data_IF_658889443711
#
_entry.id   IF_658889443711
#
_cell.length_a   1.000
_cell.length_b   1.000
_cell.length_c   1.000
_cell.angle_alpha   90.00
_cell.angle_beta   90.00
_cell.angle_gamma   90.00
#
_symmetry.space_group_name_H-M   'P 1'
#
loop_
_entity.id
_entity.type
_entity.pdbx_description
1 polymer ?
#
# COMPACT_ATOMS: atom_id res chain seq x y z
N UNK A 1 -8.57 10.89 -6.18
CA UNK A 1 -7.70 9.59 -6.54
C UNK A 1 -7.55 9.00 -4.74
N UNK A 2 -6.29 9.59 -4.46
CA UNK A 2 -5.72 8.54 -2.90
C UNK A 2 -6.72 8.84 -1.94
N UNK A 3 -7.47 9.88 -1.54
CA UNK A 3 -8.76 10.15 -0.59
C UNK A 3 -9.73 9.16 -1.08
N UNK A 4 -10.22 9.01 -2.15
CA UNK A 4 -10.73 8.27 -2.85
C UNK A 4 -10.65 6.89 -2.03
N UNK A 5 -9.27 6.45 -2.79
CA UNK A 5 -8.25 5.55 -2.20
C UNK A 5 -8.54 4.42 -0.93
N UNK A 6 -8.09 5.43 -0.56
CA UNK A 6 -8.06 5.82 1.23
C UNK A 6 -9.41 5.23 1.83
N UNK A 7 -10.44 5.57 1.61
CA UNK A 7 -11.77 5.69 1.73
C UNK A 7 -12.02 4.31 1.50
N UNK A 8 -11.67 3.80 0.21
CA UNK A 8 -12.82 2.73 -0.03
C UNK A 8 -11.64 1.47 1.03
N UNK A 9 -10.54 1.67 1.02
CA UNK A 9 -9.67 0.60 1.91
C UNK A 9 -10.16 0.67 3.49
N UNK A 10 -10.36 2.19 4.02
CA UNK A 10 -11.07 2.36 4.74
C UNK A 10 -12.48 0.90 5.47
N UNK A 11 -13.25 1.38 4.28
CA UNK A 11 -14.30 0.07 4.26
C UNK A 11 -14.05 -1.45 3.95
N UNK A 12 -12.83 -1.73 3.28
CA UNK A 12 -12.62 -2.93 2.94
C UNK A 12 -11.63 -3.63 4.89
N UNK A 13 -11.03 -2.38 5.46
CA UNK A 13 -10.54 -3.25 6.60
C UNK A 13 -11.94 -2.83 7.98
N UNK A 14 -12.34 -2.46 8.12
CA UNK A 14 -14.36 -2.20 8.84
C UNK A 14 -14.20 -3.81 8.04
N UNK A 15 -14.74 -3.85 7.12
CA UNK A 15 -15.24 -5.61 6.39
C UNK A 15 -14.53 -6.47 7.03
N UNK A 16 -13.33 -6.38 6.79
CA UNK A 16 -11.94 -7.45 7.70
C UNK A 16 -12.24 -7.79 8.68
N UNK A 17 -12.48 -6.41 9.67
CA UNK A 17 -12.52 -6.38 11.64
C UNK A 17 -14.08 -7.18 11.44
N UNK A 18 -14.71 -7.12 10.90
CA UNK A 18 -16.44 -7.70 11.24
C UNK A 18 -16.03 -8.68 11.01
N UNK A 19 -15.10 -9.79 9.90
CA UNK A 19 -15.07 -11.03 9.75
C UNK A 19 -14.30 -11.64 11.02
N UNK A 20 -13.13 -11.33 11.60
CA UNK A 20 -12.43 -11.66 12.82
C UNK A 20 -13.46 -11.45 13.49
N UNK A 21 -14.41 -10.54 14.01
CA UNK A 21 -15.10 -10.44 15.14
C UNK A 21 -15.97 -12.00 14.98
N UNK A 22 -16.63 -11.95 13.38
CA UNK A 22 -17.24 -13.51 13.33
C UNK A 22 -16.50 -14.58 13.47
N UNK A 23 -14.94 -14.61 13.22
CA UNK A 23 -14.03 -16.11 12.90
C UNK A 23 -13.85 -15.88 14.65
N UNK A 24 -13.49 -15.10 15.63
CA UNK A 24 -13.67 -15.21 16.85
C UNK A 24 -14.92 -16.13 17.31
N UNK A 25 -15.88 -15.87 17.14
CA UNK A 25 -17.35 -15.84 17.26
C UNK A 25 -17.47 -17.55 17.07
N UNK A 26 -17.40 -17.53 15.92
CA UNK A 26 -17.28 -19.21 15.16
C UNK A 26 -16.26 -20.20 15.74
N UNK A 27 -14.98 -19.54 16.61
CA UNK A 27 -13.71 -20.74 16.94
C UNK A 27 -14.41 -20.97 18.57
N UNK A 28 -15.58 -20.10 18.78
CA UNK A 28 -16.07 -20.50 20.49
C UNK A 28 -16.81 -21.80 20.41
N UNK A 29 -16.08 -22.91 21.49
CA UNK A 29 -16.07 -24.52 21.18
C UNK A 29 -17.76 -24.55 21.05
N UNK A 30 -19.15 -24.12 21.80
CA UNK A 30 -20.09 -24.06 21.89
C UNK A 30 -21.14 -24.20 20.25
N UNK A 31 -20.78 -23.76 19.51
CA UNK A 31 -21.32 -23.48 17.79
C UNK A 31 -21.72 -24.83 17.31
N UNK A 32 -23.27 -24.82 16.83
CA UNK A 32 -23.55 -25.69 16.36
C UNK A 32 -23.03 -25.93 14.86
N UNK A 33 -23.80 -26.99 14.21
CA UNK A 33 -22.56 -26.53 12.64
C UNK A 33 -23.94 -25.71 12.00
N UNK A 34 -24.97 -25.32 12.32
CA UNK A 34 -26.15 -24.24 11.98
C UNK A 34 -25.41 -23.36 12.17
N UNK A 35 -24.95 -22.97 13.24
CA UNK A 35 -24.66 -21.81 13.80
C UNK A 35 -23.47 -21.45 12.97
N UNK A 36 -22.20 -22.47 13.09
CA UNK A 36 -21.35 -22.03 12.05
C UNK A 36 -21.64 -21.75 11.06
N UNK A 37 -22.32 -22.27 10.30
CA UNK A 37 -22.81 -22.12 8.82
C UNK A 37 -23.35 -20.77 8.27
N UNK A 38 -24.57 -20.30 9.75
CA UNK A 38 -24.56 -18.97 9.54
C UNK A 38 -23.86 -17.98 9.84
N UNK A 39 -22.84 -17.88 10.62
CA UNK A 39 -21.84 -17.13 10.56
C UNK A 39 -21.09 -16.93 9.25
N UNK A 40 -20.70 -18.19 8.30
CA UNK A 40 -20.11 -18.02 7.44
C UNK A 40 -20.72 -17.65 6.62
N UNK A 41 -22.06 -17.80 6.17
CA UNK A 41 -22.44 -17.28 5.36
C UNK A 41 -23.02 -15.19 5.57
N UNK A 42 -22.68 -15.27 6.48
CA UNK A 42 -22.14 -13.72 6.95
C UNK A 42 -21.16 -13.48 6.18
N UNK A 43 -19.60 -14.48 6.72
CA UNK A 43 -18.32 -13.77 6.40
C UNK A 43 -18.63 -13.65 4.94
N UNK A 44 -19.49 -14.28 4.15
CA UNK A 44 -19.48 -14.44 2.66
C UNK A 44 -19.85 -13.29 1.70
N UNK A 45 -20.99 -12.95 2.60
CA UNK A 45 -21.52 -11.50 2.22
C UNK A 45 -20.76 -10.34 2.27
N UNK A 46 -19.72 -10.57 3.06
CA UNK A 46 -18.57 -9.21 3.83
C UNK A 46 -17.46 -9.80 2.75
N UNK A 47 -16.82 -10.76 2.13
CA UNK A 47 -15.84 -10.85 1.29
C UNK A 47 -16.68 -10.38 -0.15
N UNK A 48 -17.84 -10.76 -0.10
CA UNK A 48 -18.40 -10.26 -1.55
C UNK A 48 -18.04 -8.51 -1.78
N UNK A 49 -19.41 -8.18 -0.41
CA UNK A 49 -18.68 -6.39 -0.58
C UNK A 49 -17.50 -5.98 -0.96
N UNK A 50 -16.47 -6.99 0.30
CA UNK A 50 -14.61 -6.56 -0.36
C UNK A 50 -14.94 -6.70 -1.79
N UNK A 51 -15.09 -7.12 -2.19
CA UNK A 51 -14.94 -7.81 -4.27
C UNK A 51 -15.72 -7.03 -4.36
N UNK A 52 -16.66 -6.46 -3.88
CA UNK A 52 -17.45 -5.36 -4.79
C UNK A 52 -16.88 -4.13 -4.62
N UNK A 53 -16.11 -3.51 -3.88
CA UNK A 53 -15.72 -2.15 -2.89
C UNK A 53 -14.14 -2.21 -4.25
N UNK A 54 -13.63 -3.08 -4.27
CA UNK A 54 -12.68 -3.25 -4.79
C UNK A 54 -12.81 -2.92 -6.69
N UNK A 55 -13.70 -3.52 -7.44
CA UNK A 55 -14.60 -3.32 -8.61
C UNK A 55 -14.93 -2.28 -8.74
N UNK A 56 -15.69 -1.85 -7.73
CA UNK A 56 -16.28 -0.43 -7.88
C UNK A 56 -15.97 0.93 -8.03
N UNK A 57 -14.90 0.65 -6.72
CA UNK A 57 -14.43 2.23 -6.48
C UNK A 57 -13.33 2.62 -7.46
N UNK A 58 -13.39 3.89 -8.32
CA UNK A 58 -13.18 4.30 -9.10
C UNK A 58 -12.58 5.67 -9.26
N UNK A 59 -11.77 6.74 -9.83
CA UNK A 59 -11.89 8.06 -9.51
C UNK A 59 -11.13 8.35 -10.94
N UNK A 60 -12.20 9.32 -11.23
CA UNK A 60 -12.30 9.93 -13.13
C UNK A 60 -12.04 8.71 -13.75
N UNK A 61 -12.85 7.40 -14.05
CA UNK A 61 -12.84 6.43 -15.09
C UNK A 61 -11.60 5.29 -14.53
N UNK A 62 -10.66 6.02 -14.00
CA UNK A 62 -9.64 4.98 -13.17
C UNK A 62 -10.18 3.92 -12.87
N UNK A 63 -10.04 3.04 -12.20
CA UNK A 63 -9.96 1.91 -11.23
C UNK A 63 -8.74 1.20 -10.37
N UNK A 64 -9.30 2.13 -9.44
CA UNK A 64 -8.08 2.38 -8.10
C UNK A 64 -7.38 1.00 -7.38
N UNK A 65 -8.44 -0.01 -6.91
CA UNK A 65 -8.26 -1.11 -6.15
C UNK A 65 -8.60 -2.85 -7.24
N UNK A 66 -8.83 -2.69 -8.83
CA UNK A 66 -9.62 -3.47 -9.14
C UNK A 66 -7.86 -4.87 -10.13
N UNK A 67 -6.77 -3.58 -10.07
CA UNK A 67 -5.59 -4.41 -10.77
C UNK A 67 -4.78 -3.59 -10.48
N UNK A 68 -3.19 -4.30 -9.87
CA UNK A 68 -1.92 -3.84 -10.27
C UNK A 68 -1.77 -2.61 -10.96
N UNK A 69 -1.46 -1.49 -10.76
CA UNK A 69 -1.32 -0.36 -11.73
C UNK A 69 -0.40 0.95 -10.77
N UNK A 70 0.09 1.64 -11.27
CA UNK A 70 1.14 2.86 -11.40
C UNK A 70 1.08 3.62 -11.70
N UNK A 71 0.09 5.04 -11.40
CA UNK A 71 -0.28 5.99 -11.44
C UNK A 71 0.97 7.59 -11.46
N UNK A 72 1.69 7.81 -12.31
CA UNK A 72 2.96 8.57 -12.12
C UNK A 72 1.77 10.18 -12.35
N UNK A 73 2.33 10.94 -11.20
CA UNK A 73 1.36 12.47 -11.18
C UNK A 73 2.39 13.52 -11.34
N UNK A 74 2.43 14.32 -12.77
CA UNK A 74 3.74 15.45 -12.59
C UNK A 74 3.09 16.56 -11.32
N UNK A 75 4.06 16.68 -11.05
CA UNK A 75 4.42 18.12 -9.82
C UNK A 75 4.80 18.79 -9.97
N UNK A 76 6.19 19.10 -10.68
CA UNK A 76 6.65 20.11 -10.95
C UNK A 76 6.61 20.75 -12.37
N UNK A 77 7.48 21.50 -12.82
CA UNK A 77 7.78 22.47 -13.90
C UNK A 77 8.54 21.93 -15.08
N UNK A 78 9.23 21.04 -14.85
CA UNK A 78 9.97 20.17 -15.24
C UNK A 78 9.75 18.97 -15.72
N UNK A 79 10.02 18.12 -16.61
CA UNK A 79 10.10 16.96 -17.14
C UNK A 79 10.65 16.07 -15.74
N UNK A 80 9.46 15.24 -15.34
CA UNK A 80 10.49 14.07 -14.67
C UNK A 80 9.94 14.46 -13.09
N UNK A 81 9.70 15.67 -12.61
CA UNK A 81 9.27 16.17 -11.09
C UNK A 81 7.73 15.33 -11.10
N UNK A 82 7.61 14.29 -10.92
CA UNK A 82 6.65 13.04 -10.65
C UNK A 82 6.09 12.62 -9.05
N UNK A 83 5.28 12.08 -9.15
CA UNK A 83 4.76 11.70 -7.63
C UNK A 83 4.22 10.49 -7.81
N UNK A 84 4.71 8.91 -8.18
CA UNK A 84 4.21 7.79 -8.33
C UNK A 84 2.93 6.94 -6.96
N UNK A 85 2.15 6.44 -7.54
CA UNK A 85 1.11 5.93 -6.82
C UNK A 85 0.69 4.59 -7.35
N UNK A 86 1.42 3.87 -6.40
CA UNK A 86 1.17 2.24 -6.61
C UNK A 86 -0.06 2.10 -5.64
N UNK A 87 -1.02 1.50 -7.31
CA UNK A 87 -1.76 0.94 -6.50
C UNK A 87 -1.82 -0.70 -6.90
N UNK A 88 -2.80 -1.43 -5.52
CA UNK A 88 -2.59 -2.93 -5.95
C UNK A 88 -3.84 -3.24 -5.62
N UNK A 89 -4.23 -4.65 -6.83
CA UNK A 89 -5.48 -5.21 -6.62
C UNK A 89 -6.23 -5.52 -5.18
N UNK A 90 -6.90 -5.76 -4.71
CA UNK A 90 -7.33 -5.77 -3.19
C UNK A 90 -8.95 -6.77 -3.84
N UNK A 91 -8.89 -8.12 -3.54
CA UNK A 91 -9.97 -8.50 -3.55
C UNK A 91 -9.82 -9.98 -2.69
N UNK A 92 -10.67 -10.47 -2.49
CA UNK A 92 -11.08 -11.57 -1.37
C UNK A 92 -9.79 -12.79 -1.83
N UNK A 93 -9.44 -12.60 -3.13
CA UNK A 93 -8.34 -13.76 -3.45
C UNK A 93 -6.78 -13.39 -3.32
N UNK A 94 -6.39 -11.84 -3.49
CA UNK A 94 -5.46 -10.88 -3.29
C UNK A 94 -5.34 -11.52 -1.73
N UNK A 95 -5.72 -10.88 -0.86
CA UNK A 95 -6.11 -11.26 0.70
C UNK A 95 -5.81 -12.77 1.07
N UNK A 96 -5.74 -13.81 0.29
CA UNK A 96 -5.65 -15.36 0.49
C UNK A 96 -7.24 -15.59 1.52
N UNK A 97 -8.14 -14.63 1.13
CA UNK A 97 -9.93 -15.12 1.76
C UNK A 97 -10.84 -16.05 0.47
N UNK A 98 -9.70 -16.27 -0.60
CA UNK A 98 -11.19 -16.77 -1.04
C UNK A 98 -11.65 -18.34 -0.67
N UNK A 99 -10.64 -19.41 0.23
CA UNK A 99 -11.23 -20.19 0.72
C UNK A 99 -11.34 -20.17 2.00
N UNK A 100 -11.77 -19.10 2.21
CA UNK A 100 -11.87 -18.66 4.26
C UNK A 100 -13.25 -19.40 4.55
N UNK A 101 -12.95 -20.45 5.15
CA UNK A 101 -14.19 -21.35 5.66
C UNK A 101 -13.64 -21.40 7.45
N UNK A 102 -14.70 -20.95 8.25
CA UNK A 102 -15.24 -21.19 9.82
C UNK A 102 -16.05 -22.11 9.90
N UNK A 103 -16.58 -22.99 8.91
CA UNK A 103 -17.48 -24.34 9.48
C UNK A 103 -16.38 -25.54 9.67
N UNK A 104 -15.25 -25.74 8.37
CA UNK A 104 -14.58 -26.66 9.18
C UNK A 104 -14.10 -26.72 10.37
N UNK A 105 -13.28 -27.65 10.88
CA UNK A 105 -12.99 -27.87 12.21
C UNK A 105 -11.48 -28.44 11.89
N UNK A 106 -10.61 -27.06 11.53
CA UNK A 106 -9.18 -27.49 11.17
C UNK A 106 -8.28 -27.69 12.14
N UNK A 107 -7.08 -28.60 11.87
CA UNK A 107 -5.82 -28.88 12.97
C UNK A 107 -5.68 -28.11 13.54
N UNK A 108 -5.09 -28.01 14.55
CA UNK A 108 -4.36 -26.55 15.74
C UNK A 108 -3.28 -27.51 15.88
N UNK A 109 -2.25 -26.73 15.42
CA UNK A 109 -0.60 -26.81 16.32
C UNK A 109 -0.97 -25.86 17.40
N UNK A 110 0.10 -26.56 18.21
CA UNK A 110 0.91 -26.57 19.41
C UNK A 110 1.87 -26.63 19.43
N UNK A 111 2.29 -26.77 20.71
CA UNK A 111 3.98 -26.59 21.42
C UNK A 111 4.50 -27.02 20.74
N UNK A 112 6.19 -26.47 19.84
CA UNK A 112 7.37 -27.00 19.76
C UNK A 112 7.66 -28.28 20.66
N UNK A 113 7.96 -29.83 20.05
CA UNK A 113 8.17 -31.03 20.82
C UNK A 113 9.42 -30.69 20.59
N UNK A 114 10.57 -30.71 21.75
CA UNK A 114 12.00 -31.08 21.92
C UNK A 114 12.26 -32.76 22.09
N UNK A 115 13.18 -32.53 21.27
CA UNK A 115 14.15 -33.80 20.61
C UNK A 115 14.05 -34.80 21.81
N UNK A 116 13.52 -36.20 21.79
CA UNK A 116 13.70 -36.70 22.71
C UNK A 116 12.25 -36.76 23.15
N UNK A 117 11.37 -36.62 23.04
CA UNK A 117 9.62 -36.57 23.46
C UNK A 117 9.23 -38.00 22.49
N UNK A 118 8.65 -38.95 23.23
CA UNK A 118 8.07 -39.85 22.58
C UNK A 118 6.77 -39.46 21.55
N UNK A 119 6.44 -39.37 20.17
CA UNK A 119 5.78 -39.03 20.15
C UNK A 119 4.34 -40.37 19.56
N UNK A 120 3.53 -40.46 19.11
CA UNK A 120 2.79 -41.27 18.50
C UNK A 120 2.43 -40.95 17.10
N UNK A 121 2.14 -41.12 15.98
CA UNK A 121 2.01 -41.02 14.63
C UNK A 121 1.09 -42.43 14.31
N UNK A 122 -0.29 -42.17 13.82
CA UNK A 122 -1.03 -43.12 13.33
C UNK A 122 -0.34 -43.31 11.71
N UNK A 123 -0.12 -44.32 10.96
CA UNK A 123 1.45 -43.88 10.07
C UNK A 123 0.60 -45.48 9.16
N UNK A 124 -0.51 -46.18 9.23
CA UNK A 124 -0.70 -47.26 7.56
C UNK A 124 -1.55 -47.39 7.75
N UNK A 125 -2.29 -47.83 6.75
CA UNK A 125 -3.48 -48.34 6.19
C UNK A 125 -4.41 -49.11 6.61
N UNK A 126 -3.59 -50.05 8.22
CA UNK A 126 -4.21 -50.59 8.95
C UNK A 126 -4.40 -50.17 10.69
N UNK A 127 -4.63 -48.74 10.90
CA UNK A 127 -4.50 -48.07 11.92
C UNK A 127 -3.34 -48.58 12.83
N UNK A 128 -2.28 -48.75 12.29
CA UNK A 128 -1.19 -48.88 13.53
C UNK A 128 -0.43 -47.57 13.88
N UNK A 129 -0.80 -47.31 15.66
CA UNK A 129 0.53 -46.53 15.87
C UNK A 129 1.79 -46.43 15.56
N UNK A 130 2.87 -45.98 15.08
CA UNK A 130 3.95 -45.74 15.28
C UNK A 130 4.77 -44.83 16.25
N UNK A 131 5.74 -45.41 16.76
CA UNK A 131 6.40 -44.43 17.91
C UNK A 131 7.56 -44.03 17.53
N UNK A 132 8.12 -42.78 17.71
CA UNK A 132 9.11 -42.15 17.54
C UNK A 132 9.45 -41.33 18.85
N UNK A 133 11.07 -40.84 18.73
CA UNK A 133 11.50 -39.84 19.39
C UNK A 133 12.42 -39.09 18.98
N UNK A 134 13.04 -39.16 17.86
CA UNK A 134 14.24 -38.91 17.18
C UNK A 134 13.66 -38.32 16.28
N UNK A 135 13.72 -36.77 16.01
CA UNK A 135 13.66 -35.55 15.20
C UNK A 135 14.74 -34.82 14.30
N UNK A 136 16.11 -36.14 14.36
CA UNK A 136 16.61 -35.81 12.89
C UNK A 136 16.50 -36.24 11.84
N UNK A 137 15.65 -36.57 11.75
CA UNK A 137 15.04 -37.16 10.43
C UNK A 137 14.62 -35.80 9.69
N UNK A 138 14.19 -34.54 10.40
CA UNK A 138 13.58 -33.42 10.03
C UNK A 138 14.95 -32.62 9.23
N UNK A 139 14.73 -31.90 8.00
CA UNK A 139 15.61 -30.81 7.66
C UNK A 139 16.01 -29.58 8.46
N UNK A 140 17.00 -29.26 7.98
CA UNK A 140 16.98 -27.56 8.53
C UNK A 140 15.83 -26.62 8.32
N UNK A 141 15.28 -25.85 9.53
CA UNK A 141 14.91 -25.05 9.31
C UNK A 141 12.91 -25.85 9.48
N UNK A 142 12.90 -26.83 9.90
CA UNK A 142 11.75 -27.86 10.27
C UNK A 142 11.79 -28.27 11.38
N UNK A 143 10.23 -28.12 12.53
CA UNK A 143 10.61 -28.12 13.66
C UNK A 143 9.54 -29.11 13.98
N UNK A 144 9.11 -29.73 14.83
CA UNK A 144 7.75 -30.57 14.99
C UNK A 144 6.72 -30.49 16.32
N UNK A 145 6.33 -29.97 16.19
CA UNK A 145 4.97 -29.51 17.06
C UNK A 145 3.91 -30.67 17.24
N UNK A 146 3.26 -30.25 18.61
CA UNK A 146 2.00 -31.00 18.52
C UNK A 146 0.94 -30.11 18.20
N UNK A 147 -0.37 -31.02 18.52
CA UNK A 147 -1.02 -29.96 17.84
C UNK A 147 -3.05 -31.55 18.17
N UNK A 148 -3.64 -30.42 17.28
CA UNK A 148 -4.91 -31.24 17.33
C UNK A 148 -5.25 -31.58 15.76
N UNK A 149 -5.99 -32.82 15.49
CA UNK A 149 -6.31 -32.85 14.12
C UNK A 149 -7.53 -31.97 14.01
N UNK A 150 -8.31 -32.48 13.20
CA UNK A 150 -9.98 -31.84 12.41
C UNK A 150 -10.57 -32.55 13.51
N UNK A 151 -10.53 -33.50 13.85
CA UNK A 151 -11.58 -34.14 15.20
C UNK A 151 -11.32 -33.44 16.65
N UNK A 152 -10.26 -32.74 17.01
CA UNK A 152 -9.64 -32.68 18.03
C UNK A 152 -8.75 -33.80 18.35
N UNK A 153 -8.45 -34.62 18.04
CA UNK A 153 -7.76 -35.81 18.57
C UNK A 153 -6.06 -35.10 18.24
N UNK A 154 -5.56 -35.39 19.36
CA UNK A 154 -4.19 -35.53 19.64
C UNK A 154 -3.18 -35.81 18.35
N UNK A 155 -2.69 -35.17 17.46
CA UNK A 155 -1.66 -35.12 16.78
C UNK A 155 -0.77 -34.62 16.34
N UNK A 156 0.17 -34.83 15.32
CA UNK A 156 1.98 -34.39 15.36
C UNK A 156 2.26 -33.74 14.57
N UNK A 157 2.38 -32.60 13.96
CA UNK A 157 3.01 -31.54 12.78
C UNK A 157 4.31 -31.37 12.37
N UNK A 158 5.02 -30.87 11.58
CA UNK A 158 5.97 -30.43 11.25
C UNK A 158 5.75 -29.14 10.90
N UNK A 159 6.00 -28.13 11.58
CA UNK A 159 6.12 -26.41 11.07
C UNK A 159 7.61 -26.71 10.32
N UNK A 160 6.92 -25.84 8.94
CA UNK A 160 8.27 -25.42 8.28
C UNK A 160 8.02 -24.15 8.46
N UNK A 161 9.03 -23.42 8.38
CA UNK A 161 8.85 -21.83 8.62
C UNK A 161 9.94 -21.44 7.32
N UNK A 162 9.05 -20.54 6.26
CA UNK A 162 9.56 -19.68 5.46
C UNK A 162 10.77 -19.02 5.48
N UNK A 163 12.07 -18.57 5.14
CA UNK A 163 13.01 -17.65 5.02
C UNK A 163 12.59 -16.60 4.88
N UNK A 164 11.69 -16.03 4.02
CA UNK A 164 11.19 -15.49 3.20
C UNK A 164 10.11 -14.45 3.18
N UNK A 165 9.43 -14.91 3.60
CA UNK A 165 7.94 -14.60 4.03
C UNK A 165 7.48 -14.65 5.44
N UNK A 166 8.58 -15.59 6.25
CA UNK A 166 8.38 -16.04 7.39
C UNK A 166 6.88 -16.52 7.61
N UNK A 167 6.26 -17.34 6.62
CA UNK A 167 5.02 -17.82 6.85
C UNK A 167 5.67 -19.14 7.49
N UNK A 168 5.22 -19.98 8.02
CA UNK A 168 4.90 -21.27 8.96
C UNK A 168 3.81 -22.01 8.12
N UNK A 169 3.94 -23.19 7.30
CA UNK A 169 3.41 -24.27 6.83
C UNK A 169 3.63 -25.21 7.65
N UNK A 170 2.29 -26.33 8.03
CA UNK A 170 2.16 -26.84 8.46
C UNK A 170 2.04 -28.46 7.64
N UNK A 171 2.74 -29.32 7.88
CA UNK A 171 2.67 -31.24 6.87
C UNK A 171 2.59 -31.96 8.68
N UNK A 172 1.48 -33.02 7.86
CA UNK A 172 1.38 -34.43 9.00
C UNK A 172 3.02 -34.60 9.00
N UNK A 173 3.16 -34.94 10.55
CA UNK A 173 4.69 -36.11 10.68
C UNK A 173 4.26 -37.37 10.52
N UNK A 174 5.61 -37.91 9.94
CA UNK A 174 5.37 -39.60 10.04
C UNK A 174 6.69 -40.09 10.45
N UNK A 175 6.51 -41.38 10.38
CA UNK A 175 7.69 -42.05 10.93
C UNK A 175 8.09 -42.81 10.20
N UNK A 176 9.50 -42.63 9.66
CA UNK A 176 10.05 -43.89 8.97
C UNK A 176 10.19 -45.24 9.69
N UNK A 177 10.84 -46.17 8.53
CA UNK A 177 11.20 -47.32 9.33
C UNK A 177 12.39 -47.72 10.29
N UNK A 178 13.01 -46.72 10.20
CA UNK A 178 14.11 -46.13 11.31
C UNK A 178 13.81 -45.54 12.58
N UNK A 179 12.73 -45.36 12.67
CA UNK A 179 12.20 -44.93 13.90
C UNK A 179 12.25 -43.21 14.47
N UNK A 180 12.44 -42.71 12.97
CA UNK A 180 13.05 -41.51 13.32
C UNK A 180 11.47 -40.56 12.36
N UNK A 181 11.23 -39.32 12.93
CA UNK A 181 10.15 -38.71 12.86
C UNK A 181 10.45 -37.81 11.40
N UNK A 182 9.90 -38.26 10.10
CA UNK A 182 9.99 -37.71 8.72
C UNK A 182 8.65 -36.79 8.55
N UNK A 183 8.80 -35.77 7.36
CA UNK A 183 7.85 -34.56 6.95
C UNK A 183 6.62 -36.01 5.84
N UNK A 184 5.94 -35.80 6.19
CA UNK A 184 5.08 -36.71 5.18
C UNK A 184 4.75 -36.03 4.21
N UNK A 185 4.86 -34.73 4.00
CA UNK A 185 4.57 -33.87 2.53
C UNK A 185 3.43 -33.49 2.18
N UNK A 186 2.23 -33.84 3.09
CA UNK A 186 1.49 -34.01 3.19
C UNK A 186 0.83 -32.79 3.99
N UNK A 187 -0.18 -32.29 3.55
CA UNK A 187 -0.55 -30.19 4.03
C UNK A 187 -1.41 -31.31 5.46
N UNK A 188 -0.92 -30.42 6.65
CA UNK A 188 -1.77 -30.95 7.69
C UNK A 188 -3.13 -30.53 7.91
N UNK A 189 -3.59 -29.44 6.97
CA UNK A 189 -5.17 -28.79 7.42
C UNK A 189 -5.00 -27.97 8.43
N UNK A 190 -4.07 -27.91 9.25
CA UNK A 190 -4.01 -26.52 10.11
C UNK A 190 -3.37 -25.30 9.62
N UNK A 191 -4.92 -24.49 9.41
CA UNK A 191 -5.52 -23.55 9.53
C UNK A 191 -5.72 -22.34 10.53
N UNK A 192 -5.18 -21.41 11.12
CA UNK A 192 -5.13 -20.89 11.92
C UNK A 192 -6.35 -19.48 10.85
N UNK A 193 -7.40 -19.18 10.96
CA UNK A 193 -7.87 -18.60 10.01
C UNK A 193 -8.03 -17.35 10.71
N UNK A 194 -7.38 -16.56 11.95
CA UNK A 194 -7.15 -15.22 12.65
C UNK A 194 -5.88 -14.89 12.21
N UNK A 195 -5.06 -16.19 11.73
CA UNK A 195 -3.42 -15.77 11.02
C UNK A 195 -3.35 -15.32 9.51
N UNK A 196 -4.75 -15.88 8.66
CA UNK A 196 -4.90 -15.26 7.20
C UNK A 196 -5.63 -14.01 7.37
N UNK A 197 -6.65 -13.67 8.48
CA UNK A 197 -6.98 -12.22 8.82
C UNK A 197 -5.65 -11.19 8.91
N UNK A 198 -5.09 -11.71 10.09
CA UNK A 198 -4.14 -10.45 10.25
C UNK A 198 -3.03 -10.36 8.95
N UNK A 199 -2.73 -11.70 7.62
CA UNK A 199 -2.23 -11.20 6.84
C UNK A 199 -3.02 -10.18 5.69
N UNK A 200 -3.97 -10.80 5.68
CA UNK A 200 -4.89 -9.83 4.94
C UNK A 200 -5.64 -8.27 5.75
N UNK A 201 -5.19 -7.75 6.92
CA UNK A 201 -5.12 -6.40 7.35
C UNK A 201 -4.22 -5.76 7.21
N UNK A 202 -2.94 -6.68 7.52
CA UNK A 202 -1.59 -6.06 7.61
C UNK A 202 -0.99 -5.84 5.98
N UNK A 203 -1.84 -6.45 4.88
CA UNK A 203 -1.51 -5.81 3.93
C UNK A 203 -2.38 -4.33 3.37
N UNK A 204 -3.80 -4.49 3.91
CA UNK A 204 -4.82 -3.38 3.85
C UNK A 204 -3.86 -2.18 4.34
N UNK A 205 -3.51 -2.19 5.51
CA UNK A 205 -2.76 -1.23 6.19
C UNK A 205 -1.41 -0.68 5.65
N UNK A 206 -0.63 -1.46 5.11
CA UNK A 206 0.72 -1.24 4.31
C UNK A 206 -0.19 -0.62 3.25
N UNK A 207 -1.06 -0.83 2.61
CA UNK A 207 -1.21 0.09 1.12
C UNK A 207 -1.93 1.65 1.79
N UNK A 208 -2.66 1.84 2.62
CA UNK A 208 -3.31 2.76 3.55
C UNK A 208 -1.91 3.94 3.87
N UNK A 209 -1.33 3.13 4.47
CA UNK A 209 -0.01 3.57 5.02
C UNK A 209 0.90 4.48 3.45
N UNK A 210 1.10 3.50 2.79
CA UNK A 210 2.15 3.64 1.34
C UNK A 210 0.65 5.20 0.86
N UNK A 211 -0.63 5.18 1.09
CA UNK A 211 -1.69 6.08 0.02
C UNK A 211 -1.11 7.90 1.16
N UNK A 212 -1.49 7.53 2.58
CA UNK A 212 -0.97 8.09 3.91
C UNK A 212 0.40 9.34 3.23
N UNK A 213 1.40 8.47 3.27
CA UNK A 213 2.63 8.86 2.90
C UNK A 213 2.38 9.79 1.62
N UNK A 214 2.11 9.50 0.29
CA UNK A 214 1.29 9.97 -0.89
C UNK A 214 0.77 11.39 -0.57
N UNK A 215 -0.16 11.00 0.23
CA UNK A 215 -0.69 12.34 0.72
C UNK A 215 0.14 13.69 1.33
N UNK A 216 1.01 12.98 2.74
CA UNK A 216 1.65 14.21 2.82
C UNK A 216 2.72 14.19 1.85
N UNK A 217 3.39 13.54 1.09
CA UNK A 217 4.32 14.04 -0.20
C UNK A 217 3.32 15.34 -0.76
N UNK A 218 2.27 15.14 -1.51
CA UNK A 218 1.14 15.83 -2.60
C UNK A 218 1.35 17.30 -1.33
N UNK A 219 0.93 17.38 0.13
CA UNK A 219 0.85 18.42 0.70
C UNK A 219 2.59 19.21 1.12
N UNK A 220 3.40 18.63 0.68
CA UNK A 220 4.92 19.51 1.19
C UNK A 220 4.95 20.11 -0.39
N UNK A 221 5.09 18.97 -1.97
CA UNK A 221 4.95 19.45 -2.73
C UNK A 221 3.97 20.74 -2.83
N UNK A 222 2.59 20.90 -2.66
CA UNK A 222 1.55 21.82 -3.01
C UNK A 222 2.39 23.14 -1.92
N UNK A 223 2.79 23.07 -0.79
CA UNK A 223 3.29 23.95 0.06
C UNK A 223 4.69 25.02 -0.64
N UNK A 224 5.07 23.84 -1.67
CA UNK A 224 7.00 24.45 -1.66
C UNK A 224 6.58 25.22 -3.44
N UNK A 225 5.83 24.60 -4.00
CA UNK A 225 5.07 25.34 -4.99
C UNK A 225 4.68 26.49 -4.74
N UNK A 226 3.64 26.28 -3.69
CA UNK A 226 3.39 27.73 -3.81
C UNK A 226 4.10 29.08 -3.21
N UNK A 227 5.39 28.80 -2.60
CA UNK A 227 6.50 29.35 -2.43
C UNK A 227 7.20 30.08 -3.40
N UNK A 228 7.24 28.67 -4.01
CA UNK A 228 8.41 29.62 -5.47
C UNK A 228 7.15 29.96 -6.39
N UNK A 229 6.34 29.73 -6.29
CA UNK A 229 5.41 30.82 -7.26
C UNK A 229 5.11 32.31 -6.71
N UNK A 230 5.16 32.77 -5.50
CA UNK A 230 5.15 33.71 -5.08
C UNK A 230 6.40 34.23 -5.00
N UNK A 231 7.92 33.82 -5.14
CA UNK A 231 9.16 33.61 -5.37
C UNK A 231 9.32 34.17 -6.25
N UNK A 232 8.90 33.71 -7.53
CA UNK A 232 9.00 34.06 -8.81
C UNK A 232 8.06 35.20 -9.47
N UNK A 233 6.61 34.44 -9.07
CA UNK A 233 6.00 36.52 -9.47
C UNK A 233 6.70 37.31 -8.83
N UNK A 234 6.99 37.24 -7.69
CA UNK A 234 7.62 38.80 -6.94
C UNK A 234 9.27 39.08 -7.46
N UNK A 235 10.05 38.45 -7.85
CA UNK A 235 10.65 38.23 -8.87
C UNK A 235 10.75 38.74 -10.46
N UNK A 236 9.79 38.39 -10.68
CA UNK A 236 8.83 38.90 -12.43
C UNK A 236 8.39 39.85 -11.88
N UNK A 237 8.18 40.76 -11.05
CA UNK A 237 7.03 42.17 -10.87
C UNK A 237 8.90 42.93 -10.56
N UNK A 238 9.58 42.16 -10.30
CA UNK A 238 10.74 43.32 -9.77
C UNK A 238 11.66 43.72 -11.06
N UNK A 239 12.03 42.36 -11.88
CA UNK A 239 12.28 42.76 -13.08
C UNK A 239 11.25 43.40 -13.96
N UNK A 240 10.07 43.45 -14.59
CA UNK A 240 9.38 44.27 -14.88
C UNK A 240 9.07 45.88 -14.70
N UNK A 241 9.34 46.18 -13.42
CA UNK A 241 9.04 47.05 -12.71
C UNK A 241 10.66 47.52 -12.94
N UNK A 242 11.59 46.96 -12.72
CA UNK A 242 12.91 48.02 -13.22
C UNK A 242 13.03 48.24 -14.65
N UNK A 243 13.01 47.04 -15.60
CA UNK A 243 12.47 47.20 -16.82
C UNK A 243 11.45 48.41 -17.30
N UNK A 244 10.32 48.61 -16.74
CA UNK A 244 9.43 49.54 -16.98
C UNK A 244 10.15 51.02 -16.93
N UNK A 245 10.98 51.11 -15.31
CA UNK A 245 11.18 52.52 -15.30
C UNK A 245 12.41 52.83 -16.10
N UNK A 246 13.29 52.02 -16.79
CA UNK A 246 13.99 51.98 -17.50
C UNK A 246 13.37 53.00 -19.15
N UNK A 247 13.02 51.97 -19.48
CA UNK A 247 12.36 52.61 -20.71
C UNK A 247 11.31 53.90 -20.43
N UNK A 248 10.74 54.19 -19.56
CA UNK A 248 10.13 55.36 -19.04
C UNK A 248 10.83 56.37 -19.09
N UNK A 249 12.02 56.00 -18.07
CA UNK A 249 13.38 57.20 -18.88
C UNK A 249 13.76 57.52 -19.59
N UNK A 250 14.08 56.40 -20.61
CA UNK A 250 14.92 56.38 -21.43
C UNK A 250 13.75 57.46 -22.93
N UNK A 251 11.77 57.17 -22.81
CA UNK A 251 10.97 57.90 -23.18
C UNK A 251 11.41 59.30 -22.66
N UNK A 252 11.53 59.64 -21.70
CA UNK A 252 11.20 60.81 -21.39
C UNK A 252 12.55 61.65 -21.60
N UNK A 253 13.57 60.57 -21.55
CA UNK A 253 15.05 61.69 -21.71
C UNK A 253 14.93 61.91 -23.42
N UNK A 254 14.05 61.26 -24.13
CA UNK A 254 14.05 61.15 -25.98
C UNK A 254 13.30 62.32 -25.98
N UNK A 255 12.23 62.42 -25.03
CA UNK A 255 11.30 63.92 -25.32
C UNK A 255 11.67 64.97 -24.70
N UNK A 256 12.59 64.85 -23.64
CA UNK A 256 13.32 66.26 -24.16
C UNK A 256 14.18 66.41 -24.73
N UNK A 257 14.64 65.35 -25.07
CA UNK A 257 16.25 66.16 -26.20
C UNK A 257 15.42 66.18 -27.47
N UNK A 258 14.39 65.57 -28.05
CA UNK A 258 13.10 66.43 -29.31
C UNK A 258 12.82 67.59 -28.57
N UNK A 259 12.40 68.47 -27.50
CA UNK A 259 11.75 69.11 -27.06
C UNK A 259 13.63 70.38 -27.26
N UNK A 260 14.27 70.03 -26.84
CA UNK A 260 15.58 70.83 -26.47
C UNK A 260 15.94 71.16 -27.71
N UNK A 261 15.89 69.89 -28.89
CA UNK A 261 16.25 69.61 -30.56
C UNK A 261 15.15 70.95 -30.95
N UNK A 262 14.20 71.09 -30.89
CA UNK A 262 13.68 72.11 -31.62
C UNK A 262 13.65 73.39 -31.06
N UNK A 263 13.78 73.51 -29.14
CA UNK A 263 14.14 74.71 -29.01
C UNK A 263 15.67 75.19 -30.06
N UNK A 264 16.41 74.26 -29.24
CA UNK A 264 18.43 74.87 -29.84
C UNK A 264 18.03 75.31 -31.80
N UNK A 265 17.40 74.36 -32.40
CA UNK A 265 17.16 74.64 -33.50
C UNK A 265 16.55 76.33 -33.90
N UNK A 266 15.31 76.19 -32.96
CA UNK A 266 14.50 77.68 -33.34
C UNK A 266 16.04 78.43 -32.87
N UNK A 267 16.68 78.85 -31.97
CA UNK A 267 17.60 79.83 -31.33
C UNK A 267 18.56 79.64 -32.07
N UNK A 268 19.03 78.77 -32.70
CA UNK A 268 19.80 78.73 -34.13
C UNK A 268 19.80 79.66 -35.09
N UNK A 269 18.29 79.15 -35.41
CA UNK A 269 17.05 79.82 -36.84
C UNK A 269 17.45 81.74 -36.51
N UNK A 270 17.27 82.17 -35.07
CA UNK A 270 16.92 83.50 -34.68
C UNK A 270 18.30 83.96 -34.49
N UNK A 271 19.17 83.31 -34.21
CA UNK A 271 20.73 84.14 -34.26
C UNK A 271 21.61 84.36 -35.56
N UNK A 272 21.52 82.92 -36.09
CA UNK A 272 21.62 83.44 -37.70
C UNK A 272 20.72 84.52 -38.12
N UNK A 273 19.36 84.88 -37.86
CA UNK A 273 18.83 86.11 -38.55
C UNK A 273 19.46 87.19 -38.10
N UNK A 274 19.95 87.38 -36.70
CA UNK A 274 20.15 88.33 -36.31
C UNK A 274 21.68 88.52 -36.23
N UNK A 275 22.85 87.68 -37.26
CA UNK A 275 24.28 88.17 -37.60
C UNK A 275 23.67 88.62 -39.50
N UNK A 276 22.59 88.26 -39.90
CA UNK A 276 22.37 88.52 -41.07
C UNK A 276 21.96 90.45 -41.28
N UNK A 277 21.13 90.25 -39.73
CA UNK A 277 20.72 91.81 -39.40
C UNK A 277 22.25 92.61 -39.68
N UNK A 278 22.90 91.91 -38.73
CA UNK A 278 24.40 92.81 -38.14
C UNK A 278 25.40 92.76 -39.43
N UNK A 279 25.10 92.19 -40.26
CA UNK A 279 26.13 92.22 -41.39
C UNK A 279 25.53 93.08 -43.03
N UNK A 280 24.13 94.35 -42.34
CA UNK A 280 23.51 94.81 -43.63
C UNK A 280 24.25 96.32 -43.34
#
# INVERSE_FOLDING_TARGET
LAQTTEGALNEVNDNLQNIRRLTVQAQNGSNSTSDLKSIQDEITQRLSEINRISEQTDFNGVKVLSSDQKLTIQVGANDGETIDIDLKKIDAKQLGMDTFDVTTKSAKAGAEIASGTQISVDSDATGATKKAADVTGLAAGKTLVSGTDADGKSAYFIATKDATTGATSYTKAAVADDGKVTDSGTDAGVKNPLDTLDKALAQVDGLRSSLGAVQNRFDSVINNLNSTVNNLSASQSRIQDADYATEVSNMSRANILQQAGTSVLAQANQSTQNVLSLLR
#
